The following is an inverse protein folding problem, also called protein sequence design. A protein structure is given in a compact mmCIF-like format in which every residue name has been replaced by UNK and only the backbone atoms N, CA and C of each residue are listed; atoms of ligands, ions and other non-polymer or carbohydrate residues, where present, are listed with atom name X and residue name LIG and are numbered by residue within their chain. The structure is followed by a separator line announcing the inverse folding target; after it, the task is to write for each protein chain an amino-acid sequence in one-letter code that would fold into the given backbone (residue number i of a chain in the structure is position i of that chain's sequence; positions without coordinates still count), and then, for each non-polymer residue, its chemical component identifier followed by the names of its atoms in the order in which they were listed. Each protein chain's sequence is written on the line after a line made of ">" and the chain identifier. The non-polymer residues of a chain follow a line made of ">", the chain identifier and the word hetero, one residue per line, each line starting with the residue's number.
data_IF_560090630997
#
_entry.id   IF_560090630997
#
_cell.length_a   1.000
_cell.length_b   1.000
_cell.length_c   1.000
_cell.angle_alpha   90.00
_cell.angle_beta   90.00
_cell.angle_gamma   90.00
#
_symmetry.space_group_name_H-M   'P 1'
#
loop_
_entity.id
_entity.type
_entity.pdbx_description
1 polymer ?
#
# COMPACT_ATOMS: atom_id res chain seq x y z
N UNK A 1 -35.09 60.25 83.33
CA UNK A 1 -33.03 59.93 83.73
C UNK A 1 -32.71 58.52 83.08
N UNK A 2 -32.24 58.39 82.58
CA UNK A 2 -31.04 56.77 82.20
C UNK A 2 -31.37 55.84 83.07
N UNK A 3 -31.22 54.91 82.54
CA UNK A 3 -30.60 54.02 81.20
C UNK A 3 -30.79 52.75 80.84
N UNK A 4 -30.50 52.49 79.80
CA UNK A 4 -30.39 51.45 79.12
C UNK A 4 -29.85 50.03 80.27
N UNK A 5 -30.59 48.80 79.99
CA UNK A 5 -29.57 47.05 79.88
C UNK A 5 -30.30 46.66 78.73
N UNK A 6 -29.89 46.62 78.07
CA UNK A 6 -28.56 45.27 77.07
C UNK A 6 -29.41 43.74 77.37
N UNK A 7 -29.65 43.47 76.53
CA UNK A 7 -29.96 42.21 76.01
C UNK A 7 -30.80 41.11 76.76
N UNK A 8 -31.37 39.66 75.99
CA UNK A 8 -31.16 38.67 75.63
C UNK A 8 -31.80 38.04 75.65
N UNK A 9 -31.49 36.86 74.61
CA UNK A 9 -32.29 36.17 73.70
C UNK A 9 -33.40 35.18 74.02
N UNK A 10 -34.81 34.52 73.76
CA UNK A 10 -35.53 33.36 74.32
C UNK A 10 -36.39 33.22 72.96
N UNK A 11 -35.73 32.03 73.08
CA UNK A 11 -35.61 30.78 71.92
C UNK A 11 -37.04 30.14 72.42
N UNK A 12 -38.20 30.24 71.20
CA UNK A 12 -39.34 29.86 71.31
C UNK A 12 -39.66 28.74 70.19
N UNK A 13 -40.32 27.62 70.86
CA UNK A 13 -40.57 26.01 70.11
C UNK A 13 -41.90 25.99 69.10
N UNK A 14 -41.62 25.71 67.94
CA UNK A 14 -42.47 24.64 67.64
C UNK A 14 -44.11 24.88 66.81
N UNK A 15 -44.47 24.09 65.29
CA UNK A 15 -46.01 24.04 64.68
C UNK A 15 -46.18 24.85 63.89
N UNK A 16 -46.40 24.29 62.91
CA UNK A 16 -47.33 24.39 61.45
C UNK A 16 -48.13 25.35 61.29
N UNK A 17 -48.76 25.91 60.30
CA UNK A 17 -49.14 24.92 58.90
C UNK A 17 -48.88 24.95 57.77
N UNK A 18 -48.80 24.07 57.01
CA UNK A 18 -48.15 24.46 55.39
C UNK A 18 -48.69 25.32 54.45
N UNK A 19 -48.31 25.47 53.07
CA UNK A 19 -48.80 25.33 51.73
C UNK A 19 -47.77 24.47 50.98
N UNK A 20 -48.29 23.75 50.14
CA UNK A 20 -47.85 22.68 49.03
C UNK A 20 -46.52 23.47 48.06
N UNK A 21 -45.24 23.07 48.39
CA UNK A 21 -44.36 23.41 47.05
C UNK A 21 -44.44 21.95 46.75
N UNK A 22 -44.80 22.16 45.46
CA UNK A 22 -44.66 21.28 44.17
C UNK A 22 -43.31 20.48 44.25
N UNK A 23 -43.35 18.74 44.19
CA UNK A 23 -42.06 18.38 43.96
C UNK A 23 -42.02 17.78 42.47
N UNK A 24 -40.70 17.93 41.51
CA UNK A 24 -40.18 16.87 40.50
C UNK A 24 -39.27 16.50 41.23
N UNK A 25 -37.85 15.75 40.15
CA UNK A 25 -37.27 14.67 41.17
C UNK A 25 -36.13 15.16 41.12
N UNK A 26 -35.13 14.03 41.80
CA UNK A 26 -33.72 14.44 41.83
C UNK A 26 -32.96 13.91 40.68
N UNK A 27 -31.96 14.50 40.62
CA UNK A 27 -30.94 13.81 40.02
C UNK A 27 -29.94 13.20 40.57
N UNK A 28 -29.60 11.81 40.43
CA UNK A 28 -28.35 10.88 41.15
C UNK A 28 -27.33 11.57 39.85
N UNK A 29 -25.87 11.84 40.52
CA UNK A 29 -24.84 11.60 40.07
C UNK A 29 -24.10 11.08 40.53
N UNK A 30 -22.48 9.90 39.71
CA UNK A 30 -22.97 9.32 38.95
C UNK A 30 -21.85 8.27 39.48
N UNK A 31 -21.40 7.28 38.75
CA UNK A 31 -20.76 6.33 38.42
C UNK A 31 -20.80 4.80 37.72
N UNK A 32 -20.00 3.99 37.04
CA UNK A 32 -19.09 4.94 36.35
C UNK A 32 -19.17 3.46 35.27
N UNK A 33 -18.96 3.64 33.89
CA UNK A 33 -18.39 2.24 33.13
C UNK A 33 -17.70 3.65 31.61
N UNK A 34 -16.31 3.14 31.58
CA UNK A 34 -16.02 4.29 29.90
C UNK A 34 -16.30 3.53 28.86
N UNK A 35 -17.43 3.32 28.22
CA UNK A 35 -17.35 2.89 26.85
C UNK A 35 -16.77 4.22 25.50
N UNK A 36 -15.35 4.13 25.72
CA UNK A 36 -14.38 4.94 25.00
C UNK A 36 -14.45 3.99 23.79
N UNK A 37 -15.34 3.65 23.13
CA UNK A 37 -15.56 3.46 21.58
C UNK A 37 -15.83 5.11 20.53
N UNK A 38 -15.76 6.07 20.30
CA UNK A 38 -16.31 6.58 18.90
C UNK A 38 -17.50 5.85 18.40
N UNK A 39 -18.55 6.91 18.10
CA UNK A 39 -19.54 5.62 17.69
C UNK A 39 -19.39 5.81 16.06
N UNK A 40 -18.46 6.16 15.44
CA UNK A 40 -17.97 6.50 14.17
C UNK A 40 -16.93 5.38 14.14
N UNK A 41 -16.23 5.01 14.36
CA UNK A 41 -15.50 3.95 14.69
C UNK A 41 -15.72 2.82 14.13
N UNK A 42 -16.82 1.94 14.24
CA UNK A 42 -17.37 0.85 13.45
C UNK A 42 -17.64 1.17 11.96
N UNK A 43 -17.83 2.08 11.92
CA UNK A 43 -17.84 2.67 10.31
C UNK A 43 -16.51 2.72 10.08
N UNK A 44 -15.97 3.57 10.49
CA UNK A 44 -13.66 3.10 10.22
C UNK A 44 -13.46 1.80 9.61
N UNK A 45 -13.84 1.24 10.38
CA UNK A 45 -13.34 -0.13 10.71
C UNK A 45 -14.16 -1.07 9.59
N UNK A 46 -15.59 -0.52 9.19
CA UNK A 46 -16.33 -1.32 7.90
C UNK A 46 -16.01 -0.69 7.01
N UNK A 47 -15.66 0.31 6.37
CA UNK A 47 -15.27 0.86 5.65
C UNK A 47 -13.63 0.55 5.26
N UNK A 48 -13.04 0.89 6.34
CA UNK A 48 -11.80 -0.26 6.10
C UNK A 48 -11.69 -1.47 5.44
N UNK A 49 -12.23 -2.52 6.03
CA UNK A 49 -12.67 -4.01 5.69
C UNK A 49 -12.87 -3.99 4.47
N UNK A 50 -13.94 -3.20 3.71
CA UNK A 50 -14.46 -2.93 2.53
C UNK A 50 -13.42 -2.79 1.52
N UNK A 51 -12.58 -1.64 1.94
CA UNK A 51 -11.75 -1.23 0.78
C UNK A 51 -10.46 -2.32 0.95
N UNK A 52 -10.30 -3.16 2.75
CA UNK A 52 -9.20 -4.33 2.32
C UNK A 52 -9.92 -5.24 1.24
N UNK A 53 -11.19 -5.61 1.16
CA UNK A 53 -11.93 -6.83 0.58
C UNK A 53 -11.88 -6.08 -0.70
N UNK A 54 -11.96 -4.85 -1.40
CA UNK A 54 -12.06 -4.83 -2.72
C UNK A 54 -10.56 -4.86 -3.38
N UNK A 55 -9.75 -4.32 -2.60
CA UNK A 55 -8.49 -4.61 -2.95
C UNK A 55 -7.96 -6.05 -3.45
N UNK A 56 -8.46 -7.06 -2.25
CA UNK A 56 -7.80 -8.30 -2.37
C UNK A 56 -8.57 -8.76 -3.63
N UNK A 57 -10.00 -8.37 -3.74
CA UNK A 57 -10.94 -9.23 -4.75
C UNK A 57 -10.28 -8.77 -6.40
N UNK A 58 -9.68 -7.14 -6.32
CA UNK A 58 -9.44 -6.72 -7.73
C UNK A 58 -8.03 -7.32 -7.77
N UNK A 59 -7.13 -8.06 -6.13
CA UNK A 59 -5.59 -8.68 -6.81
C UNK A 59 -6.26 -10.10 -7.05
N UNK A 60 -6.84 -10.84 -6.79
CA UNK A 60 -7.41 -12.37 -6.96
C UNK A 60 -8.06 -11.81 -8.26
N UNK A 61 -8.55 -11.07 -8.95
CA UNK A 61 -9.02 -10.81 -10.63
C UNK A 61 -7.77 -10.77 -11.10
N UNK A 62 -7.53 -9.58 -10.94
CA UNK A 62 -6.08 -9.34 -11.83
C UNK A 62 -4.84 -9.78 -11.91
N UNK A 63 -4.39 -10.57 -11.15
CA UNK A 63 -3.52 -11.40 -10.63
C UNK A 63 -3.46 -12.64 -11.50
N UNK A 64 -4.79 -12.93 -11.79
CA UNK A 64 -4.89 -14.56 -12.82
C UNK A 64 -4.66 -14.12 -13.81
N UNK A 65 -5.06 -12.94 -14.40
CA UNK A 65 -5.04 -12.02 -15.82
C UNK A 65 -3.46 -11.65 -15.89
N UNK A 66 -2.47 -11.50 -14.88
CA UNK A 66 -1.22 -11.13 -14.90
C UNK A 66 -0.64 -12.43 -15.04
N UNK A 67 -0.80 -13.66 -15.00
CA UNK A 67 -0.36 -14.46 -14.74
C UNK A 67 -0.50 -15.48 -15.92
N UNK A 68 -1.36 -15.14 -16.60
CA UNK A 68 -1.77 -15.82 -18.15
C UNK A 68 -1.17 -15.43 -19.03
N UNK A 69 -0.15 -14.82 -18.61
CA UNK A 69 1.29 -14.69 -19.16
C UNK A 69 2.23 -15.59 -18.38
N UNK A 70 1.74 -16.50 -18.16
CA UNK A 70 2.73 -18.07 -17.94
C UNK A 70 3.45 -18.21 -19.18
N UNK A 71 4.95 -17.61 -19.41
CA UNK A 71 6.09 -17.98 -19.97
C UNK A 71 7.00 -18.91 -18.65
N UNK A 72 7.47 -20.10 -19.09
CA UNK A 72 8.64 -21.17 -17.99
C UNK A 72 8.87 -19.83 -17.30
N UNK A 73 9.07 -19.93 -15.77
CA UNK A 73 9.85 -18.84 -14.76
C UNK A 73 11.01 -19.41 -14.76
N UNK A 74 12.46 -20.49 -15.80
CA UNK A 74 13.31 -20.83 -15.73
C UNK A 74 14.33 -20.09 -16.39
N UNK A 75 13.73 -19.01 -17.31
CA UNK A 75 14.70 -18.58 -18.06
C UNK A 75 14.81 -17.14 -17.81
N UNK A 76 13.76 -16.70 -17.20
CA UNK A 76 14.22 -15.38 -17.10
C UNK A 76 14.96 -14.60 -16.05
N UNK A 77 15.66 -15.40 -14.74
CA UNK A 77 16.10 -15.16 -14.06
C UNK A 77 17.64 -14.98 -14.07
N UNK A 78 18.06 -15.25 -15.30
CA UNK A 78 19.77 -14.72 -16.08
C UNK A 78 19.48 -13.42 -16.66
N UNK A 79 17.97 -13.10 -17.05
CA UNK A 79 18.01 -11.62 -17.73
C UNK A 79 18.63 -10.46 -16.77
N UNK A 80 17.86 -10.66 -15.45
CA UNK A 80 17.82 -9.70 -14.61
C UNK A 80 18.83 -8.47 -14.21
N UNK A 81 20.18 -8.98 -14.41
CA UNK A 81 21.65 -7.71 -14.59
C UNK A 81 21.60 -7.62 -15.66
N UNK A 82 21.67 -6.08 -15.72
CA UNK A 82 22.36 -5.44 -17.14
C UNK A 82 23.86 -4.99 -17.08
N UNK A 83 24.42 -4.50 -18.13
CA UNK A 83 25.52 -4.50 -18.36
C UNK A 83 25.69 -3.11 -18.88
N UNK A 84 26.02 -1.71 -18.79
CA UNK A 84 26.14 -0.51 -19.25
C UNK A 84 27.36 -0.35 -19.61
N UNK A 85 27.95 0.09 -20.91
CA UNK A 85 29.00 0.27 -21.08
C UNK A 85 29.01 1.64 -22.51
N UNK A 86 29.63 2.84 -22.49
CA UNK A 86 29.66 4.13 -23.16
C UNK A 86 30.29 3.28 -25.04
N UNK A 87 29.18 3.66 -25.50
CA UNK A 87 29.59 3.56 -26.82
C UNK A 87 30.61 4.56 -27.23
N UNK A 88 31.84 4.01 -28.01
CA UNK A 88 33.04 5.13 -28.72
C UNK A 88 32.25 5.65 -29.70
N UNK A 89 32.65 7.11 -29.93
CA UNK A 89 31.51 8.12 -30.71
C UNK A 89 32.01 8.11 -31.74
N UNK A 90 31.50 7.86 -33.37
CA UNK A 90 31.39 8.10 -34.21
C UNK A 90 31.06 9.50 -34.83
N UNK A 91 30.78 10.45 -33.80
CA UNK A 91 30.02 11.30 -33.80
C UNK A 91 29.76 12.27 -32.27
N UNK A 92 29.42 13.61 -31.89
CA UNK A 92 29.62 14.28 -31.27
C UNK A 92 27.89 14.09 -30.19
N UNK A 93 28.23 12.80 -30.10
CA UNK A 93 27.14 12.18 -28.91
C UNK A 93 27.84 11.10 -28.13
N UNK A 94 28.12 11.32 -26.82
CA UNK A 94 28.35 10.16 -26.16
C UNK A 94 27.15 9.05 -25.67
N UNK A 95 26.72 8.40 -26.69
CA UNK A 95 25.83 7.03 -26.33
C UNK A 95 26.38 6.28 -25.12
N UNK A 96 24.99 5.90 -24.29
CA UNK A 96 24.94 4.36 -23.51
C UNK A 96 24.45 3.59 -24.24
N UNK A 97 24.81 2.14 -24.12
CA UNK A 97 24.21 0.81 -24.80
C UNK A 97 24.39 0.12 -23.58
N UNK A 98 23.05 -0.92 -23.11
CA UNK A 98 22.95 -1.79 -22.32
C UNK A 98 22.72 -2.82 -22.93
N UNK A 99 23.35 -4.17 -22.75
CA UNK A 99 22.95 -5.43 -22.61
C UNK A 99 23.04 -6.41 -21.45
N UNK A 100 21.78 -7.41 -21.40
CA UNK A 100 21.51 -8.23 -20.32
C UNK A 100 22.80 -8.91 -20.14
N UNK A 101 23.23 -9.35 -18.85
CA UNK A 101 24.34 -10.03 -18.97
C UNK A 101 24.27 -11.42 -19.09
N UNK A 102 25.83 -11.56 -19.59
CA UNK A 102 25.96 -12.81 -20.53
C UNK A 102 25.58 -12.91 -22.05
N UNK A 103 25.42 -11.59 -22.53
CA UNK A 103 24.95 -11.07 -24.00
C UNK A 103 26.12 -10.54 -24.46
N UNK A 104 26.48 -10.67 -25.93
CA UNK A 104 27.64 -10.25 -26.44
C UNK A 104 26.76 -8.97 -27.10
N UNK A 105 27.76 -7.84 -27.11
CA UNK A 105 27.51 -6.83 -27.62
C UNK A 105 27.97 -6.51 -28.72
N UNK A 106 27.45 -6.11 -30.05
CA UNK A 106 28.44 -5.52 -31.44
C UNK A 106 27.31 -4.60 -32.13
N UNK A 107 28.36 -3.23 -31.87
CA UNK A 107 27.90 -2.08 -32.36
C UNK A 107 26.24 -1.57 -31.35
N UNK A 108 25.01 -1.39 -32.26
CA UNK A 108 23.92 -1.02 -31.42
C UNK A 108 22.96 -2.46 -30.96
N UNK A 109 23.42 -3.57 -30.72
CA UNK A 109 22.39 -4.83 -30.48
C UNK A 109 23.46 -5.69 -29.45
N UNK A 110 22.50 -6.41 -28.97
CA UNK A 110 22.71 -7.30 -27.70
C UNK A 110 22.36 -8.74 -28.25
N UNK A 111 23.92 -9.45 -28.55
CA UNK A 111 23.21 -10.76 -29.27
C UNK A 111 23.33 -12.39 -28.34
N UNK A 112 22.88 -13.42 -28.25
CA UNK A 112 22.89 -14.44 -27.16
C UNK A 112 23.35 -15.53 -28.48
N UNK A 113 24.11 -16.01 -27.62
CA UNK A 113 24.32 -17.52 -27.98
C UNK A 113 24.10 -18.99 -26.83
N UNK A 114 22.87 -19.26 -27.51
CA UNK A 114 22.73 -20.63 -27.19
C UNK A 114 23.48 -22.19 -27.10
N UNK A 115 24.11 -22.61 -26.29
CA UNK A 115 24.61 -23.79 -26.65
C UNK A 115 23.77 -25.20 -26.50
N UNK A 116 22.61 -25.00 -26.73
CA UNK A 116 21.77 -25.95 -26.84
C UNK A 116 21.55 -26.60 -28.00
N UNK A 117 21.31 -27.43 -28.61
CA UNK A 117 20.92 -27.98 -30.01
C UNK A 117 19.53 -27.86 -29.54
N UNK A 118 19.09 -27.36 -30.52
CA UNK A 118 17.49 -26.70 -31.11
C UNK A 118 16.94 -27.09 -31.92
N UNK A 119 16.03 -27.56 -32.78
CA UNK A 119 15.19 -27.14 -33.86
C UNK A 119 15.08 -25.67 -34.70
N UNK A 120 15.29 -25.00 -35.59
CA UNK A 120 14.63 -24.04 -36.14
C UNK A 120 13.30 -23.52 -35.24
N UNK A 121 12.60 -23.62 -35.32
CA UNK A 121 11.26 -23.54 -34.45
C UNK A 121 11.18 -23.08 -33.05
N UNK A 122 11.80 -24.26 -32.41
CA UNK A 122 12.47 -23.99 -31.00
C UNK A 122 13.56 -23.21 -30.82
N UNK A 123 14.10 -22.55 -31.54
CA UNK A 123 15.21 -21.70 -31.51
C UNK A 123 14.58 -20.59 -31.58
N UNK A 124 13.40 -20.01 -32.50
CA UNK A 124 12.65 -19.00 -32.91
C UNK A 124 11.41 -18.63 -31.51
N UNK A 125 10.87 -19.68 -31.17
CA UNK A 125 9.75 -19.88 -29.98
C UNK A 125 11.32 -19.35 -28.37
N UNK A 126 12.54 -19.79 -28.33
CA UNK A 126 12.83 -19.39 -27.54
C UNK A 126 13.47 -17.95 -27.40
N UNK A 127 13.92 -17.48 -28.57
CA UNK A 127 14.31 -16.13 -28.80
C UNK A 127 12.93 -14.88 -27.97
N UNK A 128 12.16 -15.43 -28.65
CA UNK A 128 10.61 -14.81 -28.88
C UNK A 128 10.24 -14.69 -27.60
N UNK A 129 10.38 -15.76 -26.23
CA UNK A 129 10.03 -15.94 -25.39
C UNK A 129 11.02 -14.82 -24.62
N UNK A 130 12.59 -14.96 -24.58
CA UNK A 130 13.48 -13.64 -24.30
C UNK A 130 13.14 -12.49 -24.80
N UNK A 131 12.37 -12.22 -25.33
CA UNK A 131 11.80 -10.64 -25.75
C UNK A 131 13.06 -10.44 -26.92
N UNK A 132 13.52 -11.45 -27.85
CA UNK A 132 14.63 -10.99 -28.93
C UNK A 132 14.30 -12.02 -30.16
N UNK A 133 14.53 -11.92 -30.78
CA UNK A 133 14.79 -12.38 -32.60
C UNK A 133 15.56 -13.52 -32.68
N UNK A 134 15.52 -14.42 -33.45
CA UNK A 134 16.99 -15.08 -34.69
C UNK A 134 17.32 -14.20 -34.65
N UNK A 135 18.90 -13.99 -34.96
CA UNK A 135 20.06 -13.10 -35.51
C UNK A 135 19.62 -13.40 -37.28
N UNK A 136 19.55 -12.01 -37.57
CA UNK A 136 19.29 -12.15 -39.19
C UNK A 136 21.17 -11.14 -39.06
N UNK A 137 22.07 -11.81 -40.23
CA UNK A 137 23.12 -11.21 -40.37
C UNK A 137 23.00 -10.20 -41.42
N UNK A 138 23.37 -9.10 -41.17
CA UNK A 138 23.51 -8.05 -41.86
C UNK A 138 24.93 -7.80 -42.43
N UNK A 139 25.82 -7.88 -42.19
CA UNK A 139 27.19 -7.65 -42.48
C UNK A 139 27.98 -8.90 -42.38
N UNK A 140 29.46 -8.77 -42.83
CA UNK A 140 30.25 -9.86 -42.97
C UNK A 140 30.84 -9.51 -41.38
N UNK A 141 31.19 -8.34 -40.59
CA UNK A 141 31.28 -8.26 -39.41
C UNK A 141 31.00 -8.55 -38.41
N UNK A 142 29.75 -8.55 -38.65
CA UNK A 142 28.66 -9.71 -37.74
C UNK A 142 28.88 -11.30 -37.78
N UNK A 143 29.05 -11.39 -38.70
CA UNK A 143 29.58 -13.15 -38.99
C UNK A 143 30.80 -13.33 -37.94
#
# INVERSE_FOLDING_TARGET
>A
MASEITYAEVKFKNESPAPVVKVPPETNKPEHHPQKYPLWLPWLISLLLFLVCIALVVILLVVPFCHSSDQPAALQQQFSEWKCDSVLPQGTDRGWMCCPKGWRRFQRSCYFLSTDKMSWAESEQNCTGMGSQLVVINSKAEQ
#
